data_IF_566111665996
#
_entry.id   IF_566111665996
#
_cell.length_a   1.000
_cell.length_b   1.000
_cell.length_c   1.000
_cell.angle_alpha   90.00
_cell.angle_beta   90.00
_cell.angle_gamma   90.00
#
_symmetry.space_group_name_H-M   'P 1'
#
loop_
_entity.id
_entity.type
_entity.pdbx_description
1 polymer ?
#
# COMPACT_ATOMS: atom_id res chain seq x y z
N UNK A 1 5.41 1.66 12.15
CA UNK A 1 6.06 0.41 12.61
C UNK A 1 7.68 0.37 12.06
N UNK A 2 8.04 -0.01 13.04
CA UNK A 2 10.19 0.44 13.59
C UNK A 2 10.93 -0.43 12.15
N UNK A 3 10.44 -1.23 11.67
CA UNK A 3 10.94 -2.08 10.55
C UNK A 3 11.02 -0.67 9.24
N UNK A 4 9.82 0.06 9.09
CA UNK A 4 9.43 0.64 7.79
C UNK A 4 10.70 2.08 7.35
N UNK A 5 10.84 2.01 8.21
CA UNK A 5 12.46 3.18 8.01
C UNK A 5 13.44 3.03 7.20
N UNK A 6 14.04 1.54 7.28
CA UNK A 6 14.88 1.34 7.19
C UNK A 6 15.07 0.22 5.63
N UNK A 7 13.74 0.47 5.27
CA UNK A 7 13.42 0.24 3.25
C UNK A 7 13.41 1.39 2.56
N UNK A 8 14.04 0.93 1.37
CA UNK A 8 14.23 1.49 -0.01
C UNK A 8 12.94 1.05 0.05
N UNK A 9 12.03 1.56 -1.10
CA UNK A 9 10.52 1.45 -1.99
C UNK A 9 11.02 1.99 -3.00
N UNK A 10 10.33 1.39 -3.88
CA UNK A 10 9.99 1.65 -5.57
C UNK A 10 8.66 1.67 -5.89
N UNK A 11 8.22 2.01 -6.19
CA UNK A 11 6.84 2.06 -7.06
C UNK A 11 6.76 1.11 -7.76
N UNK A 12 5.69 -0.10 -8.41
CA UNK A 12 5.46 -0.38 -9.71
C UNK A 12 4.69 -0.35 -10.26
N UNK A 13 3.38 -0.45 -9.87
CA UNK A 13 1.97 -0.03 -9.77
C UNK A 13 0.80 0.88 -9.12
N UNK A 14 0.28 1.55 -9.28
CA UNK A 14 -0.76 2.11 -8.03
C UNK A 14 -2.00 2.51 -9.28
N UNK A 15 -2.88 1.49 -8.56
CA UNK A 15 -4.21 1.82 -9.34
C UNK A 15 -5.32 1.97 -8.45
N UNK A 16 -5.92 3.23 -8.27
CA UNK A 16 -7.20 3.77 -7.45
C UNK A 16 -8.41 3.17 -8.38
N UNK A 17 -9.62 2.72 -8.04
CA UNK A 17 -10.89 2.99 -8.40
C UNK A 17 -11.52 2.93 -7.35
N UNK A 18 -11.92 4.80 -7.30
CA UNK A 18 -13.43 5.43 -6.58
C UNK A 18 -14.63 4.47 -7.01
N UNK A 19 -15.73 4.61 -5.97
CA UNK A 19 -17.10 4.16 -6.31
C UNK A 19 -17.64 4.85 -5.29
N UNK A 20 -18.24 5.50 -5.37
CA UNK A 20 -19.26 6.93 -5.01
C UNK A 20 -18.58 7.49 -3.41
N UNK A 21 -18.93 7.05 -2.59
CA UNK A 21 -18.34 6.89 -1.48
C UNK A 21 -17.13 5.90 -0.71
N UNK A 22 -17.06 4.76 -1.52
CA UNK A 22 -16.02 4.13 -1.48
C UNK A 22 -14.50 4.16 -2.57
N UNK A 23 -13.84 3.48 -2.09
CA UNK A 23 -12.56 3.29 -2.93
C UNK A 23 -11.21 2.29 -2.68
N UNK A 24 -11.11 1.68 -3.68
CA UNK A 24 -9.98 0.53 -3.75
C UNK A 24 -8.33 1.33 -4.39
N UNK A 25 -7.62 0.98 -3.95
CA UNK A 25 -5.95 0.86 -3.50
C UNK A 25 -5.11 0.21 -3.80
N UNK A 26 -4.76 -0.34 -4.82
CA UNK A 26 -4.18 -1.32 -5.11
C UNK A 26 -3.05 -0.93 -5.30
N UNK A 27 -1.89 -1.31 -4.54
CA UNK A 27 -0.52 -0.68 -4.99
C UNK A 27 0.63 -2.02 -4.85
N UNK A 28 1.68 -2.33 -5.62
CA UNK A 28 2.49 -2.86 -5.90
C UNK A 28 4.01 -2.05 -5.72
N UNK A 29 4.91 -2.96 -4.68
CA UNK A 29 5.87 -2.03 -4.74
C UNK A 29 7.41 -3.34 -4.36
N UNK A 30 8.58 -3.09 -5.02
CA UNK A 30 9.78 -3.16 -4.70
C UNK A 30 10.71 -2.95 -3.03
N UNK A 31 10.60 -3.67 -2.45
CA UNK A 31 11.05 -3.09 -1.10
C UNK A 31 12.43 -3.80 -0.83
N UNK A 32 13.83 -2.89 -0.44
CA UNK A 32 15.02 -3.09 -0.33
C UNK A 32 15.83 -2.96 1.01
N UNK A 33 16.16 -4.02 1.45
CA UNK A 33 16.51 -3.69 2.95
C UNK A 33 17.87 -3.05 2.88
N UNK A 34 18.17 -2.71 3.59
CA UNK A 34 20.04 -2.24 4.31
C UNK A 34 21.25 -3.19 3.70
N UNK A 35 20.72 -4.86 4.11
CA UNK A 35 21.37 -6.05 3.41
C UNK A 35 21.02 -6.06 1.97
N UNK A 36 20.44 -5.53 1.38
CA UNK A 36 20.11 -5.56 0.08
C UNK A 36 19.28 -6.60 -0.69
N UNK A 37 18.99 -7.51 -0.17
CA UNK A 37 17.58 -7.78 -0.16
C UNK A 37 16.30 -7.49 -0.57
N UNK A 38 16.02 -8.08 -1.51
CA UNK A 38 14.75 -7.18 -2.61
C UNK A 38 13.41 -8.07 -1.88
N UNK A 39 12.49 -7.54 -1.81
CA UNK A 39 10.96 -8.77 -2.11
C UNK A 39 9.65 -8.11 -2.26
N UNK A 40 8.96 -8.56 -3.34
CA UNK A 40 7.49 -7.76 -3.39
C UNK A 40 6.72 -7.52 -2.59
N UNK A 41 5.86 -6.13 -2.68
CA UNK A 41 5.14 -6.58 -1.46
C UNK A 41 3.98 -5.75 -2.67
N UNK A 42 2.53 -6.19 -1.86
CA UNK A 42 1.27 -6.27 -2.39
C UNK A 42 0.67 -4.73 -1.16
N UNK A 43 -0.14 -3.82 -1.43
CA UNK A 43 -0.89 -3.40 -0.86
C UNK A 43 -2.08 -3.24 -0.85
N UNK A 44 -3.50 -3.83 -0.26
CA UNK A 44 -4.86 -2.90 -0.57
C UNK A 44 -5.12 -2.49 -0.04
N UNK A 45 -5.50 -1.35 0.20
CA UNK A 45 -6.51 -0.37 1.29
C UNK A 45 -7.71 0.02 0.60
N UNK A 46 -8.76 -0.37 1.75
CA UNK A 46 -9.97 0.01 1.02
C UNK A 46 -10.15 2.06 1.70
N UNK A 47 -10.89 2.68 1.43
CA UNK A 47 -11.19 3.97 1.56
C UNK A 47 -12.87 3.90 1.54
N UNK A 48 -12.81 4.59 2.34
CA UNK A 48 -14.49 5.29 2.93
C UNK A 48 -14.58 6.57 2.84
N UNK A 49 -15.05 7.31 2.35
CA UNK A 49 -15.45 9.19 2.14
C UNK A 49 -16.41 9.29 3.67
N UNK A 50 -16.13 9.80 4.75
CA UNK A 50 -16.54 10.22 6.05
C UNK A 50 -16.55 11.60 6.33
N UNK A 51 -17.73 12.29 6.28
CA UNK A 51 -17.46 14.05 6.38
C UNK A 51 -16.47 14.48 5.24
N UNK A 52 -16.75 14.28 3.97
CA UNK A 52 -16.13 14.93 2.93
C UNK A 52 -14.59 14.41 2.62
N UNK A 53 -14.19 13.52 3.70
CA UNK A 53 -13.11 13.15 3.64
C UNK A 53 -12.76 11.44 3.67
N UNK A 54 -11.46 11.18 2.46
CA UNK A 54 -11.23 10.13 2.34
C UNK A 54 -10.40 9.51 3.77
N UNK A 55 -10.98 8.17 4.08
CA UNK A 55 -10.65 7.34 5.71
C UNK A 55 -10.08 5.92 5.16
N UNK A 56 -9.17 5.10 5.03
CA UNK A 56 -8.94 3.95 5.01
C UNK A 56 -9.45 3.07 6.43
N UNK A 57 -10.48 2.31 5.93
CA UNK A 57 -11.69 1.22 6.06
C UNK A 57 -11.03 0.36 6.48
N UNK A 58 -9.66 -0.31 5.83
CA UNK A 58 -9.39 -1.69 6.03
C UNK A 58 -7.81 -1.35 5.24
N UNK A 59 -6.51 -2.07 5.67
CA UNK A 59 -5.69 -2.19 4.77
C UNK A 59 -5.05 -3.29 5.30
N UNK A 60 -4.93 -4.47 4.14
CA UNK A 60 -3.83 -5.23 4.09
C UNK A 60 -2.51 -5.30 3.19
N UNK A 61 -1.54 -5.38 3.52
CA UNK A 61 -0.71 -5.80 3.12
C UNK A 61 0.39 -7.51 3.25
N UNK A 62 0.44 -7.42 2.18
CA UNK A 62 1.53 -9.11 2.01
C UNK A 62 2.88 -8.69 0.90
N UNK A 63 3.62 -10.37 1.38
CA UNK A 63 4.69 -10.08 0.40
C UNK A 63 5.07 -11.44 -0.45
N UNK A 64 5.44 -11.01 -1.43
CA UNK A 64 5.93 -12.46 -2.59
C UNK A 64 7.55 -12.62 -2.15
N UNK A 65 7.97 -13.93 -1.65
CA UNK A 65 9.29 -14.45 -2.20
C UNK A 65 9.48 -14.62 -3.26
#
# INVERSE_FOLDING_TARGET
MKFVSTLSSELLEHRVTEYRDSATSLLISVNTTDTGKTYRSLETAILTKRDGEWKIAHLHWSTAK
#
